data_IF_754390640475
#
_entry.id   IF_754390640475
#
_cell.length_a   1.000
_cell.length_b   1.000
_cell.length_c   1.000
_cell.angle_alpha   90.00
_cell.angle_beta   90.00
_cell.angle_gamma   90.00
#
_symmetry.space_group_name_H-M   'P 1'
#
loop_
_entity.id
_entity.type
_entity.pdbx_description
1 polymer ?
#
# COMPACT_ATOMS: atom_id res chain seq x y z
N UNK A 1 16.49 -3.69 -29.50
CA UNK A 1 16.14 -4.77 -29.12
C UNK A 1 16.07 -5.59 -27.76
N UNK A 2 16.92 -5.29 -26.49
CA UNK A 2 16.44 -5.30 -25.35
C UNK A 2 15.69 -4.42 -24.49
N UNK A 3 15.32 -2.95 -25.19
CA UNK A 3 14.60 -2.22 -24.41
C UNK A 3 13.16 -2.81 -24.47
N UNK A 4 12.69 -3.66 -25.68
CA UNK A 4 11.30 -4.15 -26.23
C UNK A 4 10.96 -5.36 -25.27
N UNK A 5 11.75 -5.83 -24.61
CA UNK A 5 11.94 -7.44 -24.26
C UNK A 5 11.82 -6.59 -22.92
N UNK A 6 12.17 -5.60 -22.27
CA UNK A 6 12.21 -5.47 -20.93
C UNK A 6 10.78 -4.87 -20.52
N UNK A 7 10.31 -4.01 -21.58
CA UNK A 7 8.81 -3.89 -21.69
C UNK A 7 7.68 -4.28 -21.60
N UNK A 8 8.10 -5.82 -22.39
CA UNK A 8 7.17 -6.84 -22.59
C UNK A 8 6.99 -7.31 -21.47
N UNK A 9 8.33 -8.05 -20.80
CA UNK A 9 8.26 -8.80 -19.40
C UNK A 9 7.68 -7.76 -18.05
N UNK A 10 7.91 -6.42 -18.05
CA UNK A 10 7.36 -5.63 -17.21
C UNK A 10 5.95 -5.73 -17.13
N UNK A 11 4.88 -5.32 -18.40
CA UNK A 11 3.94 -5.80 -18.52
C UNK A 11 3.07 -7.00 -18.66
N UNK A 12 4.06 -8.64 -18.61
CA UNK A 12 3.41 -9.57 -18.78
C UNK A 12 3.37 -9.87 -16.95
N UNK A 13 3.65 -9.52 -16.35
CA UNK A 13 3.95 -9.36 -15.01
C UNK A 13 2.99 -8.15 -14.05
N UNK A 14 2.20 -7.35 -14.77
CA UNK A 14 1.24 -6.78 -14.30
C UNK A 14 -0.32 -7.52 -14.52
N UNK A 15 -0.08 -8.70 -15.31
CA UNK A 15 -1.15 -9.24 -15.63
C UNK A 15 -2.17 -9.52 -14.54
N UNK A 16 -1.64 -10.31 -13.27
CA UNK A 16 -1.76 -11.14 -11.94
C UNK A 16 -3.05 -9.35 -11.54
N UNK A 17 -2.46 -8.45 -10.97
CA UNK A 17 -3.03 -7.69 -10.10
C UNK A 17 -4.27 -7.22 -11.62
N UNK A 18 -3.62 -7.00 -12.54
CA UNK A 18 -4.99 -6.03 -13.89
C UNK A 18 -5.85 -7.20 -13.87
N UNK A 19 -5.83 -8.63 -13.83
CA UNK A 19 -6.60 -9.10 -14.10
C UNK A 19 -7.53 -9.24 -12.71
N UNK A 20 -6.99 -9.48 -11.46
CA UNK A 20 -7.58 -9.28 -9.87
C UNK A 20 -8.86 -8.24 -10.06
N UNK A 21 -7.99 -6.78 -10.59
CA UNK A 21 -8.95 -6.00 -10.65
C UNK A 21 -10.22 -5.97 -11.49
N UNK A 22 -9.48 -6.06 -12.82
CA UNK A 22 -11.18 -6.82 -14.09
C UNK A 22 -12.24 -7.70 -13.48
N UNK A 23 -11.77 -8.97 -12.50
CA UNK A 23 -12.48 -9.96 -11.79
C UNK A 23 -13.28 -8.95 -11.13
N UNK A 24 -12.83 -8.11 -10.11
CA UNK A 24 -13.49 -7.00 -9.33
C UNK A 24 -14.40 -6.70 -9.84
N UNK A 25 -14.08 -5.44 -10.97
CA UNK A 25 -14.77 -5.09 -11.49
C UNK A 25 -15.95 -5.66 -12.00
N UNK A 26 -15.51 -7.00 -12.74
CA UNK A 26 -16.87 -7.50 -13.90
C UNK A 26 -17.66 -7.67 -12.47
N UNK A 27 -17.00 -8.19 -11.20
CA UNK A 27 -18.03 -8.82 -10.07
C UNK A 27 -19.05 -7.36 -9.54
N UNK A 28 -18.56 -6.76 -9.49
CA UNK A 28 -19.50 -5.42 -9.04
C UNK A 28 -20.52 -5.15 -10.27
N UNK A 29 -19.93 -5.30 -11.90
CA UNK A 29 -20.90 -4.62 -13.22
C UNK A 29 -21.93 -5.84 -13.00
N UNK A 30 -21.64 -7.16 -12.69
CA UNK A 30 -22.90 -8.17 -13.21
C UNK A 30 -24.18 -8.26 -11.47
N UNK A 31 -23.22 -7.51 -10.15
CA UNK A 31 -24.45 -7.40 -9.59
C UNK A 31 -24.73 -6.39 -10.03
N UNK A 32 -24.16 -4.91 -9.93
CA UNK A 32 -25.04 -4.16 -10.23
C UNK A 32 -26.18 -4.56 -10.94
N UNK A 33 -26.32 -4.81 -12.00
CA UNK A 33 -27.07 -5.30 -13.15
C UNK A 33 -27.84 -6.28 -12.31
N UNK A 34 -27.55 -7.52 -11.55
CA UNK A 34 -28.83 -8.21 -10.84
C UNK A 34 -29.80 -7.58 -9.82
N UNK A 35 -28.93 -6.67 -9.21
CA UNK A 35 -29.69 -5.46 -8.25
C UNK A 35 -30.70 -4.59 -9.32
N UNK A 36 -30.22 -4.38 -10.31
CA UNK A 36 -30.94 -2.80 -10.75
C UNK A 36 -30.36 -1.66 -10.61
N UNK A 37 -29.14 -1.44 -9.85
CA UNK A 37 -28.52 -0.34 -9.36
C UNK A 37 -27.53 -0.73 -9.78
N UNK A 38 -26.71 0.36 -10.32
CA UNK A 38 -25.23 0.75 -10.78
C UNK A 38 -24.82 1.51 -10.02
N UNK A 39 -25.35 2.22 -8.72
CA UNK A 39 -24.49 2.87 -8.20
C UNK A 39 -22.95 3.05 -7.31
N UNK A 40 -23.13 1.71 -7.48
CA UNK A 40 -21.53 1.48 -7.72
C UNK A 40 -20.47 2.00 -8.38
N UNK A 41 -20.81 2.23 -9.80
CA UNK A 41 -20.09 2.99 -10.87
C UNK A 41 -20.64 4.36 -10.71
N UNK A 42 -21.55 4.89 -10.35
CA UNK A 42 -21.62 6.21 -10.48
C UNK A 42 -20.67 7.21 -9.77
N UNK A 43 -20.46 8.44 -10.89
CA UNK A 43 -19.55 9.51 -10.42
C UNK A 43 -20.78 10.78 -10.46
N UNK A 44 -21.07 10.86 -8.92
CA UNK A 44 -22.04 12.16 -8.85
C UNK A 44 -21.55 13.24 -7.75
N UNK A 45 -22.05 14.58 -7.83
CA UNK A 45 -21.06 16.15 -7.32
C UNK A 45 -22.09 16.14 -6.33
N UNK A 46 -21.46 16.52 -5.09
CA UNK A 46 -21.94 17.05 -3.95
C UNK A 46 -21.31 18.39 -3.60
N UNK A 47 -22.53 19.07 -3.08
CA UNK A 47 -22.00 20.22 -2.47
C UNK A 47 -21.42 19.87 -0.83
N UNK A 48 -20.37 20.43 -0.60
CA UNK A 48 -20.12 20.40 1.19
C UNK A 48 -20.07 21.16 1.94
N UNK A 49 -20.35 21.11 3.00
CA UNK A 49 -20.96 22.05 3.94
C UNK A 49 -19.87 23.74 3.79
N UNK A 50 -19.18 23.50 3.37
CA UNK A 50 -18.26 24.52 2.70
C UNK A 50 -18.94 25.06 1.86
N UNK A 51 -19.55 24.84 0.85
CA UNK A 51 -20.20 25.08 -0.47
C UNK A 51 -19.47 24.74 -1.46
N UNK A 52 -17.98 23.82 -1.55
CA UNK A 52 -17.37 23.02 -2.78
C UNK A 52 -18.04 22.21 -3.49
N UNK A 53 -17.84 22.34 -4.44
CA UNK A 53 -18.47 20.81 -5.09
C UNK A 53 -17.21 19.92 -4.99
N UNK A 54 -17.93 18.89 -4.54
CA UNK A 54 -16.81 17.68 -4.17
C UNK A 54 -17.38 16.46 -5.53
N UNK A 55 -16.30 15.57 -5.76
CA UNK A 55 -16.84 14.43 -6.47
C UNK A 55 -16.81 13.41 -5.53
N UNK A 56 -18.39 12.76 -5.53
CA UNK A 56 -18.73 11.67 -4.64
C UNK A 56 -18.58 10.29 -5.68
N UNK A 57 -19.05 8.84 -5.01
CA UNK A 57 -19.33 8.18 -5.84
C UNK A 57 -18.32 6.98 -4.95
N UNK A 58 -18.50 5.38 -5.72
CA UNK A 58 -17.85 4.67 -4.39
C UNK A 58 -16.67 4.10 -5.36
N UNK A 59 -16.31 5.05 -6.55
CA UNK A 59 -14.93 4.84 -7.32
C UNK A 59 -14.01 5.56 -6.92
N UNK A 60 -14.66 7.35 -6.08
CA UNK A 60 -13.90 8.33 -6.22
C UNK A 60 -13.03 7.71 -4.52
N UNK A 61 -14.29 7.00 -3.57
CA UNK A 61 -14.11 7.07 -2.37
C UNK A 61 -12.71 5.58 -2.26
N UNK A 62 -13.03 4.37 -3.20
CA UNK A 62 -12.58 3.82 -3.52
C UNK A 62 -10.72 4.60 -3.73
N UNK A 63 -10.90 5.52 -4.30
CA UNK A 63 -9.18 6.25 -4.87
C UNK A 63 -8.50 6.79 -4.12
N UNK A 64 -9.38 7.83 -2.80
CA UNK A 64 -9.14 8.17 -2.17
C UNK A 64 -8.83 7.47 -0.53
N UNK A 65 -9.53 6.78 -0.19
CA UNK A 65 -9.38 5.42 0.66
C UNK A 65 -7.86 4.71 0.69
N UNK A 66 -7.68 4.54 -0.69
CA UNK A 66 -6.75 3.72 -0.84
C UNK A 66 -5.00 4.30 -0.89
N UNK A 67 -5.30 6.02 -0.71
CA UNK A 67 -4.39 6.83 -1.18
C UNK A 67 -2.97 6.23 0.27
N UNK A 68 -3.48 6.03 1.66
CA UNK A 68 -2.42 5.87 3.09
C UNK A 68 -1.95 5.35 2.28
N UNK A 69 -3.04 3.90 2.13
CA UNK A 69 -2.54 2.26 1.69
C UNK A 69 -1.14 1.89 0.69
N UNK A 70 -1.80 2.79 -0.29
CA UNK A 70 -1.04 2.92 -1.54
C UNK A 70 0.57 3.49 -1.17
N UNK A 71 0.95 4.63 -0.38
CA UNK A 71 1.76 5.21 -0.21
C UNK A 71 2.50 4.13 0.89
N UNK A 72 2.32 3.89 1.45
CA UNK A 72 3.00 2.78 2.71
C UNK A 72 3.41 1.55 1.79
N UNK A 73 3.05 1.31 0.91
CA UNK A 73 2.86 -0.16 0.00
C UNK A 73 3.96 0.11 -0.80
N UNK A 74 3.98 1.45 -1.11
CA UNK A 74 5.20 1.60 -1.84
C UNK A 74 6.57 1.96 -1.08
N UNK A 75 6.60 2.03 0.40
CA UNK A 75 7.85 2.13 1.11
C UNK A 75 8.17 0.95 1.55
N UNK A 76 6.70 -0.03 1.93
CA UNK A 76 6.90 -1.68 1.87
C UNK A 76 7.11 -2.18 1.08
N UNK A 77 7.35 -1.73 -0.64
CA UNK A 77 7.64 -2.64 -1.56
C UNK A 77 9.49 -2.44 -1.75
N UNK A 78 10.34 -1.54 -0.78
CA UNK A 78 11.53 -1.43 -0.80
C UNK A 78 11.79 -2.16 0.01
N UNK A 79 10.95 -2.24 1.72
CA UNK A 79 11.84 -3.43 2.56
C UNK A 79 11.32 -4.56 1.87
N UNK A 80 10.25 -5.03 1.52
CA UNK A 80 10.15 -6.48 1.05
C UNK A 80 11.07 -6.62 0.07
N UNK A 81 11.45 -6.05 -0.63
CA UNK A 81 12.59 -6.30 -1.99
C UNK A 81 14.02 -6.46 -1.73
N UNK A 82 14.65 -5.75 -0.65
CA UNK A 82 15.82 -5.56 0.06
C UNK A 82 16.16 -6.22 1.35
N UNK A 83 14.82 -7.42 1.90
CA UNK A 83 14.92 -7.66 2.94
C UNK A 83 14.67 -9.17 3.05
N UNK A 84 13.63 -9.48 2.26
CA UNK A 84 13.44 -10.74 2.02
C UNK A 84 12.33 -11.08 3.13
N UNK A 85 11.49 -9.96 3.70
CA UNK A 85 10.36 -10.11 4.77
C UNK A 85 9.76 -8.47 5.22
N UNK A 86 9.24 -8.32 5.59
CA UNK A 86 7.84 -7.33 5.76
C UNK A 86 8.10 -6.51 6.96
N UNK A 87 7.76 -5.42 7.13
CA UNK A 87 7.68 -3.59 8.27
C UNK A 87 6.12 -4.52 8.63
N UNK A 88 6.00 -4.75 10.07
CA UNK A 88 4.75 -5.29 10.68
C UNK A 88 4.33 -3.93 11.65
N UNK A 89 5.39 -3.33 11.74
CA UNK A 89 5.25 -1.88 12.76
C UNK A 89 5.02 -0.62 12.33
N UNK A 90 4.21 -0.75 10.70
CA UNK A 90 4.19 0.75 9.75
C UNK A 90 2.74 1.25 10.41
N UNK A 91 1.47 0.48 11.13
CA UNK A 91 0.83 1.29 11.79
C UNK A 91 1.00 1.88 12.64
N UNK A 92 1.91 1.14 13.99
CA UNK A 92 2.15 1.87 15.31
C UNK A 92 3.01 2.99 15.26
N UNK A 93 4.26 2.84 13.95
CA UNK A 93 4.90 3.89 13.56
C UNK A 93 4.10 5.20 13.11
N UNK A 94 3.23 4.84 12.32
CA UNK A 94 2.24 5.88 11.97
C UNK A 94 1.13 6.10 13.07
N UNK A 95 1.18 5.61 14.06
CA UNK A 95 0.92 6.52 15.04
C UNK A 95 1.82 7.10 16.16
N UNK A 96 2.93 6.47 16.02
CA UNK A 96 3.75 7.49 16.49
C UNK A 96 3.94 9.10 15.89
N UNK A 97 3.96 8.99 14.44
CA UNK A 97 4.14 10.04 13.54
C UNK A 97 3.12 11.10 13.36
N UNK A 98 1.69 10.23 13.39
CA UNK A 98 0.51 11.43 13.58
C UNK A 98 0.39 12.08 15.16
N UNK A 99 0.80 10.94 16.13
CA UNK A 99 1.25 11.83 17.46
C UNK A 99 2.30 13.30 17.40
N UNK A 100 3.43 12.55 17.15
CA UNK A 100 3.94 14.03 16.73
C UNK A 100 3.76 15.46 15.96
N UNK A 101 2.93 15.01 14.83
CA UNK A 101 2.89 16.15 13.50
C UNK A 101 1.22 16.65 14.67
N UNK A 102 0.21 16.46 15.21
CA UNK A 102 -0.70 16.73 15.97
C UNK A 102 0.18 17.60 17.19
N UNK A 103 1.22 17.19 18.17
CA UNK A 103 1.70 18.17 19.47
C UNK A 103 2.41 19.01 19.07
N UNK A 104 3.34 18.78 17.10
CA UNK A 104 3.72 20.26 16.51
C UNK A 104 2.96 21.11 16.27
N UNK A 105 1.68 20.48 15.66
CA UNK A 105 0.29 21.82 15.45
C UNK A 105 -0.09 22.65 16.33
N UNK A 106 -0.10 21.69 17.72
CA UNK A 106 -1.07 22.10 19.08
C UNK A 106 0.15 23.26 19.61
N UNK A 107 1.58 23.24 19.25
CA UNK A 107 2.53 24.15 19.69
C UNK A 107 2.57 25.31 18.94
N UNK A 108 2.39 25.22 18.13
CA UNK A 108 1.71 26.10 16.74
C UNK A 108 0.29 27.41 17.04
N UNK A 109 -0.20 26.43 17.79
CA UNK A 109 -1.77 26.98 18.27
C UNK A 109 -2.81 26.11 16.66
N UNK A 110 -3.68 25.44 17.33
CA UNK A 110 -4.68 24.92 16.85
C UNK A 110 -5.84 25.40 15.78
N UNK A 111 -6.29 26.86 16.42
CA UNK A 111 -6.74 27.71 16.33
C UNK A 111 -6.48 28.26 14.59
N UNK A 112 -5.54 28.59 14.56
CA UNK A 112 -4.55 29.24 13.30
C UNK A 112 -3.63 28.50 12.84
N UNK A 113 -3.72 27.55 11.85
CA UNK A 113 -2.77 26.50 11.26
C UNK A 113 -2.59 27.03 9.94
N UNK A 114 -1.32 27.22 10.08
CA UNK A 114 -0.53 27.83 8.92
C UNK A 114 0.47 26.98 7.57
N UNK A 115 0.20 27.02 6.66
CA UNK A 115 0.89 25.97 5.85
C UNK A 115 2.50 26.13 6.38
N UNK A 116 2.97 26.72 6.41
CA UNK A 116 4.44 26.68 7.42
C UNK A 116 4.26 25.89 8.65
N UNK A 117 3.56 25.69 9.41
CA UNK A 117 3.37 25.06 10.76
C UNK A 117 2.63 23.41 10.06
N UNK A 118 2.21 23.50 9.19
CA UNK A 118 1.69 21.81 8.73
C UNK A 118 2.83 21.40 7.92
N UNK A 119 4.14 22.51 7.90
CA UNK A 119 5.38 21.77 6.73
C UNK A 119 5.92 21.42 7.79
N UNK A 120 6.31 22.20 8.92
CA UNK A 120 7.57 21.76 9.77
C UNK A 120 6.80 21.00 10.81
N UNK A 121 5.34 20.35 11.24
CA UNK A 121 4.99 19.31 11.79
C UNK A 121 5.14 18.14 11.21
N UNK A 122 5.03 18.10 9.52
CA UNK A 122 5.21 16.76 8.75
C UNK A 122 6.72 16.59 8.51
N UNK A 123 7.76 17.72 9.05
CA UNK A 123 9.02 17.47 8.86
C UNK A 123 9.56 16.99 10.16
N UNK A 124 9.09 16.92 11.38
CA UNK A 124 9.51 16.58 12.74
C UNK A 124 8.64 15.33 12.43
N UNK A 125 7.81 15.19 12.22
CA UNK A 125 6.95 13.28 12.56
C UNK A 125 7.30 12.85 11.20
N UNK A 126 8.47 12.85 9.95
CA UNK A 126 9.06 12.47 9.39
C UNK A 126 10.33 12.17 10.09
N UNK A 127 11.52 13.03 10.95
CA UNK A 127 12.46 12.85 11.67
C UNK A 127 12.19 11.52 12.29
N UNK A 128 11.04 11.93 13.69
CA UNK A 128 11.01 10.78 14.28
C UNK A 128 10.59 9.45 14.01
N UNK A 129 9.76 9.10 12.85
CA UNK A 129 9.70 8.35 12.25
C UNK A 129 10.91 7.37 11.49
N UNK A 130 11.52 8.36 11.22
CA UNK A 130 12.99 7.90 10.50
C UNK A 130 13.88 7.30 11.54
N UNK A 131 13.91 7.41 13.25
CA UNK A 131 14.56 7.14 13.75
C UNK A 131 13.93 5.37 14.30
N UNK A 132 12.66 5.97 13.97
CA UNK A 132 11.85 4.30 14.49
C UNK A 132 12.39 3.13 13.67
N UNK A 133 12.33 4.05 12.41
CA UNK A 133 12.15 3.02 11.22
C UNK A 133 13.87 2.59 11.13
N UNK A 134 14.90 3.75 11.79
CA UNK A 134 16.22 3.36 11.91
C UNK A 134 16.71 2.27 12.71
N UNK A 135 16.02 2.13 13.88
CA UNK A 135 16.31 1.40 14.71
C UNK A 135 15.59 -0.06 14.55
N UNK A 136 14.48 -0.65 13.61
CA UNK A 136 14.33 -1.53 12.74
C UNK A 136 14.99 -1.71 11.81
N UNK A 137 15.10 -1.00 10.96
CA UNK A 137 16.72 -0.84 9.87
C UNK A 137 18.05 -1.71 10.47
N UNK A 138 18.21 -1.41 11.56
CA UNK A 138 19.24 -1.47 12.34
C UNK A 138 19.41 -2.89 12.92
N UNK A 139 18.46 -3.26 13.67
CA UNK A 139 18.05 -4.64 14.02
C UNK A 139 18.01 -5.51 13.00
N UNK A 140 17.35 -5.85 11.61
CA UNK A 140 17.85 -6.48 10.40
C UNK A 140 18.94 -6.63 9.84
N UNK A 141 19.69 -5.28 9.66
CA UNK A 141 20.90 -5.00 8.82
C UNK A 141 22.18 -5.35 9.24
N UNK A 142 21.99 -4.95 10.82
CA UNK A 142 23.71 -5.19 11.42
C UNK A 142 23.31 -6.62 12.71
N UNK A 143 22.66 -6.58 13.05
CA UNK A 143 22.03 -7.58 13.89
C UNK A 143 21.56 -8.82 13.19
N UNK A 144 20.90 -9.16 11.89
CA UNK A 144 20.78 -9.74 11.23
C UNK A 144 19.30 -10.28 11.68
N UNK A 145 18.45 -9.78 12.24
CA UNK A 145 17.17 -10.15 13.02
C UNK A 145 15.97 -10.62 11.84
N UNK A 146 15.55 -11.48 11.77
CA UNK A 146 14.22 -11.33 10.68
C UNK A 146 13.18 -10.32 10.78
N UNK A 147 13.07 -9.58 9.57
CA UNK A 147 12.52 -8.31 9.43
C UNK A 147 11.18 -8.11 10.74
N UNK A 148 10.40 -9.68 10.59
CA UNK A 148 9.12 -9.85 10.86
C UNK A 148 9.34 -9.81 12.69
N UNK A 149 10.01 -10.35 12.93
CA UNK A 149 10.74 -10.53 14.28
C UNK A 149 10.71 -8.96 14.50
N UNK A 150 11.80 -8.78 14.38
CA UNK A 150 12.56 -7.16 14.87
C UNK A 150 11.41 -6.34 15.08
N UNK A 151 10.25 -6.29 13.97
CA UNK A 151 9.22 -5.16 13.90
C UNK A 151 8.37 -5.14 15.12
N UNK A 152 8.01 -6.49 15.64
CA UNK A 152 6.93 -7.16 16.44
C UNK A 152 7.56 -6.21 17.66
N UNK A 153 9.20 -5.52 18.02
CA UNK A 153 8.90 -4.69 19.40
C UNK A 153 8.06 -3.74 18.89
N UNK A 154 7.79 -2.51 17.97
CA UNK A 154 7.84 -1.38 17.62
C UNK A 154 6.50 -1.92 17.37
N UNK A 155 5.72 -2.57 16.80
CA UNK A 155 4.35 -2.96 16.67
C UNK A 155 4.02 -2.93 17.98
N UNK A 156 4.18 -3.75 19.01
CA UNK A 156 4.06 -3.82 20.13
C UNK A 156 3.90 -2.76 21.01
N UNK A 157 4.72 -1.73 21.09
CA UNK A 157 5.04 -0.75 21.67
C UNK A 157 4.28 0.42 21.45
N UNK A 158 4.85 0.64 20.15
CA UNK A 158 4.39 2.00 19.21
C UNK A 158 2.92 2.69 19.36
N UNK A 159 1.89 2.40 19.88
CA UNK A 159 1.32 2.83 20.23
C UNK A 159 1.18 3.64 21.55
N UNK A 160 1.79 2.58 22.14
CA UNK A 160 1.84 3.29 23.88
C UNK A 160 2.81 4.45 24.02
N UNK A 161 3.59 4.33 23.11
CA UNK A 161 4.60 5.49 22.70
C UNK A 161 3.71 6.78 22.23
N UNK A 162 2.63 6.65 21.57
CA UNK A 162 2.24 7.78 20.56
C UNK A 162 1.09 8.08 21.89
N UNK A 163 0.68 7.65 22.80
CA UNK A 163 -0.02 7.85 23.51
C UNK A 163 0.71 8.11 24.64
N UNK A 164 2.01 7.88 25.31
CA UNK A 164 3.19 8.93 26.23
C UNK A 164 2.60 10.35 25.31
N UNK A 165 2.99 10.13 23.73
CA UNK A 165 3.46 11.77 23.06
C UNK A 165 2.33 13.21 23.55
N UNK A 166 0.77 12.17 23.16
CA UNK A 166 0.02 13.19 23.27
C UNK A 166 -0.74 13.16 24.79
N UNK A 167 -0.45 12.19 25.63
CA UNK A 167 -0.89 12.70 27.04
C UNK A 167 -2.24 12.23 27.48
N UNK A 168 -2.54 10.96 26.55
CA UNK A 168 -4.28 10.82 26.62
C UNK A 168 -5.11 11.14 26.01
N UNK A 169 -5.16 12.35 25.36
CA UNK A 169 -5.77 13.50 24.63
C UNK A 169 -6.08 12.90 23.88
N UNK A 170 -7.26 12.99 23.29
CA UNK A 170 -7.44 12.51 21.41
C UNK A 170 -7.78 14.18 21.00
N UNK A 171 -6.58 14.43 20.38
CA UNK A 171 -6.56 16.14 20.08
C UNK A 171 -7.43 16.18 18.94
N UNK A 172 -8.53 17.31 18.40
CA UNK A 172 -8.90 17.35 17.57
C UNK A 172 -8.53 18.54 16.81
N UNK A 173 -8.33 18.32 15.33
CA UNK A 173 -7.95 19.25 14.50
C UNK A 173 -9.30 19.94 13.84
N UNK A 174 -9.36 21.25 13.61
CA UNK A 174 -10.08 22.24 12.79
C UNK A 174 -9.58 22.94 11.76
N UNK A 175 -9.99 23.09 10.80
CA UNK A 175 -9.16 24.53 9.88
C UNK A 175 -9.58 24.22 8.60
N UNK A 176 -9.64 24.83 7.70
CA UNK A 176 -9.90 25.16 6.28
C UNK A 176 -8.70 24.37 5.80
N UNK A 177 -7.41 24.06 6.20
CA UNK A 177 -6.09 23.41 5.62
C UNK A 177 -5.76 22.23 5.97
N UNK A 178 -6.38 21.88 7.33
CA UNK A 178 -6.67 20.34 7.68
C UNK A 178 -7.43 19.51 6.61
N UNK A 179 -8.56 20.18 6.34
CA UNK A 179 -9.75 19.81 5.86
C UNK A 179 -9.26 19.74 4.40
N UNK A 180 -8.70 21.13 3.90
CA UNK A 180 -7.81 20.48 2.30
C UNK A 180 -6.69 19.37 1.90
N UNK A 181 -6.09 19.45 3.30
CA UNK A 181 -4.94 18.05 2.95
C UNK A 181 -5.92 16.57 3.22
N UNK A 182 -6.74 16.43 4.48
CA UNK A 182 -7.04 15.38 4.63
C UNK A 182 -8.81 15.10 3.88
N UNK A 183 -9.39 16.06 2.71
CA UNK A 183 -10.19 15.79 1.77
C UNK A 183 -10.07 16.67 1.14
N UNK A 184 -10.70 17.37 0.50
CA UNK A 184 -10.59 18.46 -0.95
C UNK A 184 -10.18 20.00 -0.59
N UNK A 185 -9.35 20.44 -1.66
CA UNK A 185 -8.84 21.62 -2.00
C UNK A 185 -10.15 22.68 -2.51
N UNK A 186 -10.25 23.53 -1.67
CA UNK A 186 -11.51 24.78 -2.50
C UNK A 186 -11.37 24.72 -3.92
N UNK A 187 -12.45 24.71 -4.78
CA UNK A 187 -12.32 24.59 -6.26
C UNK A 187 -11.59 23.86 -7.17
N UNK A 188 -10.97 23.06 -6.25
CA UNK A 188 -10.78 20.98 -7.53
C UNK A 188 -11.61 20.57 -6.36
N UNK A 189 -12.61 19.66 -7.35
CA UNK A 189 -13.13 18.89 -6.94
C UNK A 189 -12.88 17.03 -6.84
N UNK A 190 -11.18 16.79 -6.69
CA UNK A 190 -10.50 15.96 -6.70
C UNK A 190 -10.32 15.85 -5.39
N UNK A 191 -10.29 14.76 -4.86
CA UNK A 191 -9.84 14.56 -3.47
C UNK A 191 -7.98 14.81 -3.10
N UNK A 192 -7.60 15.18 -2.09
CA UNK A 192 -6.32 15.53 -2.22
C UNK A 192 -5.26 14.69 -1.69
N UNK A 193 -5.26 13.64 -1.00
CA UNK A 193 -4.94 12.28 -0.82
C UNK A 193 -4.31 11.65 -2.09
N UNK A 194 -5.24 12.16 -3.31
CA UNK A 194 -5.19 11.12 -4.46
C UNK A 194 -3.35 12.39 -4.82
N UNK A 195 -3.23 13.34 -5.44
CA UNK A 195 -2.47 14.15 -5.34
C UNK A 195 -1.23 13.87 -4.60
N UNK A 196 -1.06 13.30 -3.25
CA UNK A 196 0.24 12.91 -2.29
C UNK A 196 0.59 11.36 -3.10
N UNK A 197 -0.61 10.74 -3.25
CA UNK A 197 -0.20 9.51 -3.85
C UNK A 197 0.81 9.67 -5.11
N UNK A 198 0.34 10.69 -6.48
CA UNK A 198 0.73 11.06 -7.13
C UNK A 198 2.20 11.38 -7.14
N UNK A 199 2.53 12.64 -6.10
CA UNK A 199 3.74 12.87 -5.72
C UNK A 199 4.88 12.12 -5.46
N UNK A 200 4.28 11.38 -4.34
CA UNK A 200 5.04 10.18 -3.65
C UNK A 200 5.63 9.84 -4.44
N UNK A 201 4.71 8.76 -5.76
CA UNK A 201 5.03 8.09 -6.75
C UNK A 201 5.88 8.48 -7.96
N UNK A 202 5.92 9.66 -8.14
CA UNK A 202 6.55 10.55 -9.15
C UNK A 202 7.80 10.59 -8.19
N UNK A 203 8.14 10.98 -7.00
CA UNK A 203 8.91 11.08 -6.20
C UNK A 203 10.21 10.23 -6.25
N UNK A 204 9.37 9.27 -5.26
CA UNK A 204 10.17 7.76 -5.48
C UNK A 204 10.52 6.93 -6.30
N UNK A 205 9.78 7.54 -7.76
CA UNK A 205 10.31 6.97 -9.06
C UNK A 205 11.23 7.59 -9.56
N UNK A 206 11.43 9.31 -9.42
CA UNK A 206 13.06 10.18 -9.59
C UNK A 206 14.14 9.84 -9.03
N UNK A 207 14.24 9.11 -7.42
CA UNK A 207 14.59 8.67 -6.45
C UNK A 207 15.54 7.47 -7.63
N UNK A 208 14.62 6.24 -7.52
CA UNK A 208 15.05 5.03 -8.53
C UNK A 208 15.63 4.93 -9.94
N UNK A 209 15.88 5.99 -10.55
CA UNK A 209 16.11 6.47 -11.77
C UNK A 209 17.47 6.97 -11.53
N UNK A 210 17.65 7.80 -10.42
CA UNK A 210 19.08 8.55 -10.40
C UNK A 210 19.90 7.96 -9.67
N UNK A 211 19.30 7.22 -8.19
CA UNK A 211 20.06 6.65 -7.44
C UNK A 211 20.19 5.11 -7.77
N UNK A 212 19.55 4.81 -8.94
CA UNK A 212 20.04 2.77 -8.99
C UNK A 212 19.11 2.20 -8.02
N UNK A 213 18.58 2.61 -7.00
CA UNK A 213 18.61 2.15 -5.72
C UNK A 213 17.53 0.85 -5.87
N UNK A 214 16.47 0.77 -7.29
CA UNK A 214 15.81 -0.47 -7.57
C UNK A 214 16.45 -1.46 -7.72
N UNK A 215 17.75 -1.31 -9.09
CA UNK A 215 18.71 -2.67 -8.68
C UNK A 215 19.44 -2.69 -7.95
N UNK A 216 19.95 -1.97 -6.76
CA UNK A 216 20.47 -2.58 -5.76
C UNK A 216 19.75 -3.42 -4.39
N UNK A 217 18.48 -2.81 -4.24
CA UNK A 217 17.67 -3.69 -3.53
C UNK A 217 17.14 -4.60 -3.97
N UNK A 218 16.94 -4.74 -5.41
CA UNK A 218 16.73 -6.39 -5.88
C UNK A 218 17.98 -7.38 -5.80
N UNK A 219 19.06 -6.84 -6.08
CA UNK A 219 20.29 -7.60 -6.07
C UNK A 219 20.22 -8.00 -4.78
N UNK A 220 20.63 -7.41 -3.69
CA UNK A 220 20.58 -7.52 -2.17
C UNK A 220 19.93 -8.61 -1.56
N UNK A 221 18.50 -8.32 -2.16
CA UNK A 221 17.50 -9.43 -1.65
C UNK A 221 17.73 -11.09 -2.38
N UNK A 222 18.36 -10.76 -3.84
CA UNK A 222 18.49 -11.83 -3.79
C UNK A 222 19.78 -12.53 -3.46
N UNK A 223 20.52 -12.57 -3.51
CA UNK A 223 21.61 -12.58 -2.84
C UNK A 223 22.76 -11.64 -2.59
N UNK A 224 22.76 -11.38 -1.18
CA UNK A 224 23.43 -10.32 -0.45
C UNK A 224 25.28 -10.60 -0.35
N UNK A 225 25.46 -12.30 -0.07
CA UNK A 225 26.86 -12.30 -0.95
C UNK A 225 27.07 -11.65 -1.88
N UNK A 226 26.77 -12.38 -3.29
CA UNK A 226 26.88 -11.80 -5.20
C UNK A 226 26.89 -9.91 -4.53
N UNK A 227 26.03 -9.35 -4.16
CA UNK A 227 26.10 -7.77 -4.08
C UNK A 227 27.18 -7.31 -3.59
N UNK A 228 27.79 -7.81 -2.02
CA UNK A 228 28.95 -7.32 -1.75
C UNK A 228 30.19 -7.25 -2.77
N UNK A 229 30.40 -8.58 -3.42
CA UNK A 229 31.48 -8.91 -4.21
C UNK A 229 31.24 -7.97 -5.36
N UNK A 230 30.36 -7.60 -5.72
CA UNK A 230 29.91 -6.12 -6.85
C UNK A 230 29.95 -4.94 -6.41
N UNK A 231 30.68 -4.69 -4.88
CA UNK A 231 30.63 -3.28 -4.25
C UNK A 231 29.36 -3.18 -3.72
N UNK A 232 28.08 -3.83 -3.73
CA UNK A 232 27.40 -3.09 -2.61
C UNK A 232 26.54 -3.39 -1.48
N UNK A 233 26.86 -2.13 -0.30
CA UNK A 233 27.01 -2.97 0.85
C UNK A 233 25.18 -2.82 1.09
N UNK A 234 24.78 -4.29 1.62
CA UNK A 234 23.82 -4.70 2.08
C UNK A 234 23.02 -3.94 2.89
N UNK A 235 24.00 -3.82 4.10
CA UNK A 235 23.39 -2.73 5.02
C UNK A 235 22.98 -1.69 5.08
N UNK A 236 23.85 -0.39 4.26
CA UNK A 236 23.32 0.80 3.39
C UNK A 236 21.85 0.52 3.03
N UNK A 237 22.26 -0.26 1.96
CA UNK A 237 20.65 -0.72 1.25
C UNK A 237 18.90 -1.13 1.98
N UNK A 238 19.75 -1.49 3.03
CA UNK A 238 18.65 -1.99 3.97
C UNK A 238 18.20 -1.28 4.86
N UNK A 239 19.22 -0.61 5.38
CA UNK A 239 18.72 0.82 6.12
C UNK A 239 18.08 2.04 5.33
N UNK A 240 18.35 2.20 4.01
CA UNK A 240 17.73 3.02 3.23
C UNK A 240 16.27 2.42 2.84
N UNK A 241 15.97 1.72 2.19
CA UNK A 241 14.93 1.07 2.69
C UNK A 241 14.23 1.70 3.43
N UNK A 242 14.08 1.05 4.88
CA UNK A 242 13.35 1.55 6.38
C UNK A 242 13.04 3.00 6.43
N UNK A 243 14.25 4.17 5.87
CA UNK A 243 14.27 5.23 5.79
C UNK A 243 13.31 5.73 4.99
N UNK A 244 13.16 4.81 3.89
CA UNK A 244 12.12 5.71 2.81
C UNK A 244 10.67 5.01 2.89
N UNK A 245 10.61 4.11 3.74
CA UNK A 245 9.51 3.66 4.44
C UNK A 245 8.80 4.03 5.54
N UNK A 246 9.64 4.88 6.34
CA UNK A 246 9.48 5.65 7.51
C UNK A 246 8.75 6.97 6.59
N UNK A 247 9.17 7.55 5.49
CA UNK A 247 8.89 8.79 5.14
C UNK A 247 7.61 8.29 4.65
N UNK A 248 7.13 7.22 3.80
CA UNK A 248 5.70 7.00 3.27
C UNK A 248 5.04 7.21 4.26
N UNK A 249 4.88 6.41 5.54
CA UNK A 249 4.08 5.94 6.82
C UNK A 249 4.25 7.29 7.71
N UNK A 250 4.84 8.14 7.51
CA UNK A 250 4.59 9.75 7.69
C UNK A 250 3.82 10.47 7.04
N UNK A 251 3.82 10.48 5.99
CA UNK A 251 3.36 10.95 4.34
C UNK A 251 1.44 10.61 4.85
N UNK A 252 1.51 9.17 4.91
CA UNK A 252 -0.09 8.62 5.30
C UNK A 252 -0.63 8.89 6.58
N UNK A 253 -0.06 8.72 7.56
CA UNK A 253 -0.26 9.57 9.03
C UNK A 253 -0.97 10.55 9.11
N UNK A 254 -0.19 12.02 8.38
CA UNK A 254 -0.17 12.59 8.01
C UNK A 254 -1.77 13.20 6.92
N UNK A 255 -2.33 12.02 6.11
CA UNK A 255 -3.05 12.02 5.36
C UNK A 255 -4.18 11.65 6.06
N UNK A 256 -3.97 10.63 7.00
CA UNK A 256 -5.26 9.79 7.73
C UNK A 256 -5.80 10.90 9.14
N UNK A 257 -4.78 11.65 9.45
CA UNK A 257 -5.05 12.49 10.95
C UNK A 257 -5.81 13.17 10.13
N UNK A 258 -5.40 14.46 9.25
CA UNK A 258 -6.28 15.60 8.51
C UNK A 258 -7.53 14.83 8.08
N UNK A 259 -7.58 13.90 7.53
CA UNK A 259 -9.10 13.13 6.86
C UNK A 259 -10.00 13.36 8.33
N UNK A 260 -9.66 12.03 9.16
CA UNK A 260 -10.38 12.59 10.48
C UNK A 260 -10.72 13.48 11.52
N UNK A 261 -10.05 14.55 11.21
CA UNK A 261 -9.47 15.74 11.68
C UNK A 261 -9.49 15.35 13.58
N UNK A 262 -8.70 14.31 13.73
CA UNK A 262 -8.42 14.01 14.82
C UNK A 262 -7.56 12.83 14.75
N UNK A 263 -6.87 12.49 15.93
CA UNK A 263 -5.75 11.57 16.35
C UNK A 263 -6.46 10.90 17.45
N UNK A 264 -6.61 9.41 17.21
CA UNK A 264 -6.94 8.02 17.81
C UNK A 264 -5.74 7.59 17.89
N UNK A 265 -4.69 7.69 18.98
CA UNK A 265 -3.54 6.31 19.24
C UNK A 265 -3.73 5.26 18.41
N UNK A 266 -5.15 4.70 19.05
CA UNK A 266 -5.37 2.99 18.83
C UNK A 266 -5.89 2.54 17.50
N UNK A 267 -6.70 3.59 17.13
CA UNK A 267 -7.15 3.78 15.75
C UNK A 267 -6.09 4.12 14.58
N UNK A 268 -5.48 5.06 14.63
CA UNK A 268 -4.84 5.51 13.25
C UNK A 268 -4.14 4.61 12.48
N UNK A 269 -4.76 4.19 11.50
CA UNK A 269 -4.07 2.89 10.71
C UNK A 269 -3.83 2.14 11.25
N UNK A 270 -5.09 1.47 11.66
CA UNK A 270 -5.06 0.01 12.54
C UNK A 270 -5.18 -0.85 11.21
N UNK A 271 -4.81 -2.00 11.64
CA UNK A 271 -4.36 -3.04 10.78
C UNK A 271 -4.08 -2.97 8.99
N UNK A 272 -3.00 -1.41 8.78
CA UNK A 272 -2.43 -1.35 7.75
C UNK A 272 -1.73 -1.58 7.16
N UNK A 273 -0.41 -2.42 8.15
CA UNK A 273 0.30 -3.36 8.39
C UNK A 273 -0.15 -4.65 7.25
N UNK A 274 -0.98 -5.21 8.00
CA UNK A 274 -1.34 -6.50 6.77
C UNK A 274 -2.05 -6.24 5.68
N UNK A 275 -2.61 -4.94 5.71
CA UNK A 275 -3.27 -4.13 4.24
C UNK A 275 -1.61 -4.00 3.40
N UNK A 276 -0.96 -3.72 3.62
CA UNK A 276 0.27 -2.88 3.17
C UNK A 276 1.09 -4.29 2.56
N UNK A 277 1.07 -5.31 3.27
CA UNK A 277 1.94 -6.44 3.16
C UNK A 277 0.87 -7.08 1.96
N UNK A 278 -0.48 -7.28 2.12
CA UNK A 278 -0.99 -7.97 0.94
C UNK A 278 -0.97 -7.35 -0.66
N UNK A 279 -1.34 -5.86 -0.16
CA UNK A 279 -0.87 -5.09 -1.41
C UNK A 279 0.23 -5.17 -2.63
N UNK A 280 1.45 -5.59 -1.53
CA UNK A 280 3.19 -5.78 -2.16
C UNK A 280 2.60 -7.25 -2.38
N UNK A 281 1.76 -7.94 -2.03
CA UNK A 281 2.11 -9.59 -2.94
C UNK A 281 1.12 -9.50 -3.82
N UNK A 282 0.32 -8.81 -3.76
CA UNK A 282 -0.76 -8.78 -4.85
C UNK A 282 -0.17 -8.00 -6.46
N UNK A 283 0.53 -7.28 -5.83
CA UNK A 283 0.99 -6.41 -7.27
C UNK A 283 2.10 -7.12 -7.54
N UNK A 284 2.34 -8.12 -6.97
CA UNK A 284 3.28 -9.62 -7.72
C UNK A 284 4.88 -9.31 -7.29
N UNK A 285 4.94 -8.71 -6.08
CA UNK A 285 6.24 -8.79 -5.28
C UNK A 285 6.63 -10.17 -4.88
N UNK A 286 7.71 -10.50 -4.50
CA UNK A 286 8.28 -11.68 -3.87
C UNK A 286 8.49 -11.41 -2.44
N UNK A 287 7.49 -11.68 -1.52
CA UNK A 287 7.40 -11.99 0.25
C UNK A 287 9.16 -12.12 0.28
N UNK A 288 9.58 -12.78 -0.21
CA UNK A 288 10.95 -13.67 0.65
C UNK A 288 12.35 -12.57 -0.34
N UNK A 289 11.87 -11.31 -0.45
CA UNK A 289 12.73 -10.29 -1.57
C UNK A 289 13.02 -10.40 -3.12
N UNK A 290 13.83 -9.72 -3.46
CA UNK A 290 14.16 -9.63 -4.76
C UNK A 290 13.44 -9.08 -6.14
N UNK A 291 12.51 -9.07 -5.84
CA UNK A 291 11.57 -8.56 -6.97
C UNK A 291 11.12 -7.55 -6.25
N UNK A 292 11.16 -6.41 -7.05
CA UNK A 292 10.55 -4.71 -7.12
C UNK A 292 9.71 -4.44 -7.97
N UNK A 293 8.22 -4.07 -7.69
CA UNK A 293 7.47 -3.71 -8.73
C UNK A 293 6.47 -2.62 -8.06
N UNK A 294 6.98 -1.44 -8.07
CA UNK A 294 5.87 -0.23 -7.17
C UNK A 294 4.88 -0.30 -7.81
N UNK A 295 4.71 0.20 -9.06
CA UNK A 295 3.18 0.11 -9.90
C UNK A 295 2.72 -0.93 -9.58
N UNK A 296 3.11 -2.01 -9.19
CA UNK A 296 2.36 -3.58 -9.13
C UNK A 296 1.99 -3.52 -7.29
N UNK A 297 2.12 -2.40 -6.40
CA UNK A 297 1.87 -2.73 -4.86
C UNK A 297 0.82 -1.62 -4.89
N UNK A 298 0.76 -0.46 -5.87
CA UNK A 298 -0.06 1.01 -6.14
C UNK A 298 -1.35 0.32 -6.21
N UNK A 299 -1.30 -0.77 -7.44
CA UNK A 299 -2.33 -1.53 -7.67
C UNK A 299 -2.95 -2.25 -6.54
N UNK A 300 -1.96 -3.07 -6.37
CA UNK A 300 -2.93 -3.83 -4.98
C UNK A 300 -3.28 -3.14 -3.90
N UNK A 301 -3.17 -2.25 -3.70
CA UNK A 301 -3.45 -1.27 -2.47
C UNK A 301 -5.08 -0.72 -2.70
N UNK A 302 -5.07 -0.90 -4.08
CA UNK A 302 -6.59 0.14 -5.12
C UNK A 302 -7.09 -1.51 -4.96
N UNK A 303 -6.71 -2.28 -5.28
CA UNK A 303 -7.35 -3.61 -5.41
C UNK A 303 -7.80 -3.92 -3.72
N UNK A 304 -7.38 -4.20 -3.03
CA UNK A 304 -7.83 -4.17 -1.12
C UNK A 304 -8.80 -3.21 -1.04
N UNK A 305 -8.92 -1.95 -1.36
CA UNK A 305 -10.06 -1.18 -0.80
C UNK A 305 -11.25 -1.21 -1.32
N UNK A 306 -10.71 -1.15 -3.07
CA UNK A 306 -12.08 -2.20 -3.77
C UNK A 306 -12.80 -3.45 -2.98
N UNK A 307 -12.04 -4.30 -2.85
CA UNK A 307 -12.88 -5.43 -2.57
C UNK A 307 -13.38 -5.00 -0.58
N UNK A 308 -12.61 -4.35 -0.29
CA UNK A 308 -13.28 -3.44 1.15
C UNK A 308 -14.88 -2.96 1.05
N UNK A 309 -14.70 -1.90 -0.19
CA UNK A 309 -15.88 -1.39 -0.18
C UNK A 309 -17.14 -2.17 -0.76
N UNK A 310 -16.60 -2.88 -2.34
CA UNK A 310 -17.49 -3.94 -1.95
C UNK A 310 -18.06 -4.79 -1.22
N UNK A 311 -17.45 -5.51 -0.48
CA UNK A 311 -17.96 -6.15 0.93
C UNK A 311 -18.83 -5.12 1.75
N UNK A 312 -18.38 -3.98 2.12
CA UNK A 312 -19.26 -2.85 2.76
C UNK A 312 -20.85 -2.57 1.84
N UNK A 313 -20.27 -1.89 0.44
CA UNK A 313 -21.43 -1.97 -0.37
C UNK A 313 -22.69 -3.46 -0.43
N UNK A 314 -22.50 -4.67 -0.08
CA UNK A 314 -22.78 -5.50 0.10
C UNK A 314 -23.76 -5.79 1.88
N UNK A 315 -23.21 -5.11 2.51
CA UNK A 315 -23.58 -4.43 4.12
C UNK A 315 -22.85 -5.86 5.18
N UNK A 316 -22.19 -6.29 4.49
CA UNK A 316 -21.72 -7.24 5.24
C UNK A 316 -21.33 -6.53 6.67
N UNK A 317 -21.43 -6.86 7.52
CA UNK A 317 -20.49 -6.74 9.04
C UNK A 317 -19.05 -6.43 9.08
N UNK A 318 -19.02 -5.51 9.87
CA UNK A 318 -17.80 -4.74 9.50
C UNK A 318 -16.33 -5.98 10.28
N UNK A 319 -17.02 -6.70 11.40
CA UNK A 319 -16.08 -7.48 12.01
C UNK A 319 -15.66 -8.71 11.08
N UNK A 320 -16.63 -9.14 10.09
CA UNK A 320 -16.74 -9.87 9.32
C UNK A 320 -16.03 -9.55 7.72
N UNK A 321 -15.98 -8.57 7.71
CA UNK A 321 -15.10 -7.81 6.44
C UNK A 321 -13.57 -8.63 6.24
N UNK A 322 -12.98 -8.54 7.39
CA UNK A 322 -11.21 -9.22 7.84
C UNK A 322 -11.32 -10.36 7.03
N UNK A 323 -12.37 -11.42 7.36
CA UNK A 323 -12.26 -12.78 7.50
C UNK A 323 -12.63 -12.95 5.54
N UNK A 324 -13.95 -12.79 5.17
CA UNK A 324 -14.04 -12.45 3.68
C UNK A 324 -12.59 -11.87 2.65
N UNK A 325 -12.01 -10.91 3.58
CA UNK A 325 -11.08 -9.96 2.68
C UNK A 325 -9.81 -11.06 2.73
N UNK A 326 -9.43 -11.47 3.92
CA UNK A 326 -8.30 -12.46 3.83
C UNK A 326 -8.29 -13.97 2.83
N UNK A 327 -10.07 -14.63 3.00
CA UNK A 327 -10.21 -15.76 2.09
C UNK A 327 -9.97 -15.43 0.37
N UNK A 328 -10.26 -14.12 0.05
CA UNK A 328 -10.20 -13.81 -1.22
C UNK A 328 -8.79 -13.09 -1.79
N UNK A 329 -8.47 -13.17 -1.01
CA UNK A 329 -6.61 -12.19 -0.74
C UNK A 329 -6.02 -14.16 -0.83
N UNK A 330 -6.34 -14.80 -0.36
CA UNK A 330 -5.41 -16.27 -0.21
C UNK A 330 -5.87 -16.34 -1.54
N UNK A 331 -7.02 -16.33 -1.98
CA UNK A 331 -7.27 -17.05 -3.70
C UNK A 331 -6.80 -16.20 -4.84
N UNK A 332 -6.88 -15.11 -4.56
CA UNK A 332 -5.64 -14.08 -5.58
C UNK A 332 -4.13 -14.14 -5.44
N UNK A 333 -3.50 -14.79 -4.21
CA UNK A 333 -2.22 -14.73 -4.15
C UNK A 333 -1.83 -16.47 -4.61
N UNK A 334 -2.63 -17.57 -4.49
CA UNK A 334 -2.52 -18.47 -4.92
C UNK A 334 -2.72 -18.81 -6.36
N UNK A 335 -3.37 -18.20 -7.02
CA UNK A 335 -3.63 -17.76 -8.14
C UNK A 335 -2.76 -17.10 -9.09
N UNK A 336 -1.93 -16.60 -8.71
CA UNK A 336 -0.87 -15.49 -8.82
C UNK A 336 0.18 -16.24 -8.77
N UNK A 337 0.57 -17.41 -8.11
CA UNK A 337 1.62 -18.04 -7.57
C UNK A 337 2.57 -19.40 -8.79
N UNK A 338 3.93 -19.39 -9.06
CA UNK A 338 4.22 -19.34 -10.32
C UNK A 338 4.01 -21.23 -10.04
N UNK A 339 4.00 -21.85 -8.80
CA UNK A 339 4.14 -23.23 -9.17
C UNK A 339 2.70 -23.31 -9.28
N UNK A 340 1.51 -23.33 -8.75
CA UNK A 340 -0.20 -23.41 -9.41
C UNK A 340 -0.17 -23.01 -10.61
N UNK A 341 0.62 -21.86 -11.53
CA UNK A 341 0.52 -21.54 -12.96
C UNK A 341 0.78 -22.70 -13.50
N UNK A 342 2.52 -23.50 -13.15
CA UNK A 342 2.88 -24.62 -13.75
C UNK A 342 2.29 -25.86 -14.19
N UNK A 343 1.40 -26.12 -12.59
CA UNK A 343 0.73 -27.00 -12.32
C UNK A 343 -0.68 -26.99 -13.16
N UNK A 344 -1.72 -25.53 -13.42
CA UNK A 344 -2.34 -25.33 -14.02
C UNK A 344 -2.05 -25.70 -15.50
N UNK A 345 -0.87 -25.24 -16.32
CA UNK A 345 -0.78 -25.16 -17.53
C UNK A 345 -0.53 -26.27 -18.08
N UNK A 346 0.27 -27.52 -17.03
CA UNK A 346 0.60 -29.07 -17.16
C UNK A 346 -1.12 -29.69 -17.17
N UNK A 347 -1.38 -29.61 -16.39
CA UNK A 347 -2.89 -30.22 -16.48
C UNK A 347 -3.85 -29.82 -17.64
N UNK A 348 -3.83 -28.45 -18.38
CA UNK A 348 -4.56 -28.07 -19.64
C UNK A 348 -3.70 -28.68 -20.52
N UNK A 349 -2.55 -28.84 -20.66
CA UNK A 349 -2.00 -29.23 -21.48
C UNK A 349 -1.80 -30.75 -22.02
N UNK A 350 -2.17 -31.47 -20.66
CA UNK A 350 -2.74 -32.95 -20.42
C UNK A 350 -4.11 -33.37 -20.74
N UNK A 351 -4.76 -32.18 -20.87
CA UNK A 351 -6.18 -32.31 -21.46
C UNK A 351 -6.60 -32.00 -22.67
N UNK A 352 -5.45 -30.99 -23.21
CA UNK A 352 -5.86 -30.78 -24.33
C UNK A 352 -5.01 -31.79 -25.61
N UNK A 353 -3.37 -32.23 -24.85
CA UNK A 353 -3.55 -33.75 -25.58
C UNK A 353 -4.30 -35.13 -25.52
N UNK A 354 -5.13 -35.15 -24.32
CA UNK A 354 -6.18 -36.03 -24.47
C UNK A 354 -7.10 -36.16 -25.30
N UNK A 355 -7.47 -34.90 -25.74
CA UNK A 355 -8.56 -34.45 -26.81
C UNK A 355 -8.25 -35.06 -27.97
N UNK A 356 -7.01 -34.92 -28.61
CA UNK A 356 -6.10 -35.20 -29.62
C UNK A 356 -6.16 -36.47 -29.97
N UNK A 357 -6.11 -37.25 -29.51
CA UNK A 357 -6.42 -38.84 -29.20
C UNK A 357 -7.44 -39.78 -29.31
N UNK A 358 -8.23 -39.28 -30.34
CA UNK A 358 -9.43 -39.71 -30.59
C UNK A 358 -9.21 -40.17 -32.01
N UNK A 359 -8.91 -42.16 -32.03
CA UNK A 359 -8.84 -42.34 -33.52
C UNK A 359 -9.65 -42.24 -34.63
N UNK A 360 -9.26 -41.88 -35.37
CA UNK A 360 -9.80 -41.85 -36.82
C UNK A 360 -10.40 -43.36 -36.57
N UNK A 361 -11.69 -43.72 -37.14
CA UNK A 361 -12.31 -45.03 -37.05
C UNK A 361 -11.32 -45.45 -38.02
N UNK A 362 -11.92 -46.63 -38.08
CA UNK A 362 -11.08 -48.23 -39.08
C UNK A 362 -12.29 -48.04 -39.96
N UNK A 363 -12.33 -47.54 -40.89
CA UNK A 363 -12.83 -47.64 -42.37
C UNK A 363 -12.13 -48.67 -42.82
N UNK A 364 -12.87 -49.93 -43.39
CA UNK A 364 -12.18 -50.95 -43.68
C UNK A 364 -13.00 -52.05 -43.89
N UNK A 365 -13.43 -52.69 -45.05
CA UNK A 365 -14.15 -53.99 -45.50
C UNK A 365 -15.21 -53.94 -45.47
#
# INVERSE_FOLDING_TARGET
MKLNARKKQDFSQLIIPLAALGILILFNLIRGISIGDLRFFSIGTRINNDGNTVLTGNIISIIDDASALAIIAMGMTLVTAACGGQDISVGAVGAISGAVYVKVLDAFGLDNITVGGVIVALLAACAVTTVFMLFNGTLVSVFKIQPMIATLILFSCGRSIAYMITGSATPQLSGTLINSIGKTIPGIPIPTPIFFVVIMGLLLTLIFKVTNLRLYTQTVGINQGAARLNGINPMIIKLLSFVILGICVSMAAMIQVCRLNQLSHKTLLDAIEMDAILAVAIGGNSLGGGKFRLAGSILGAYIILMLTNTLNDMSVKPESIKAYKAIVIIIIVIAGSPAVKSRISAAWNRFRSGARKIPAGREGV
#
